data_IF_462254577565
#
_entry.id   IF_462254577565
#
_cell.length_a   1.000
_cell.length_b   1.000
_cell.length_c   1.000
_cell.angle_alpha   90.00
_cell.angle_beta   90.00
_cell.angle_gamma   90.00
#
_symmetry.space_group_name_H-M   'P 1'
#
loop_
_entity.id
_entity.type
_entity.pdbx_description
1 polymer ?
#
# COMPACT_ATOMS: atom_id res chain seq x y z
N UNK A 1 -43.99 -1.40 -6.16
CA UNK A 1 -43.49 -1.89 -4.74
C UNK A 1 -42.18 -1.08 -5.10
N UNK A 2 -41.77 -0.07 -3.90
CA UNK A 2 -40.55 0.80 -4.23
C UNK A 2 -39.18 0.30 -4.24
N UNK A 3 -38.15 0.35 -5.24
CA UNK A 3 -36.79 -0.13 -5.40
C UNK A 3 -35.94 -0.05 -4.08
N UNK A 4 -35.48 -0.70 -3.52
CA UNK A 4 -34.31 -0.60 -2.16
C UNK A 4 -33.18 -0.19 -3.46
N UNK A 5 -32.62 0.87 -2.69
CA UNK A 5 -31.29 1.19 -3.32
C UNK A 5 -30.41 2.01 -1.56
N UNK A 6 -29.29 1.12 -2.40
CA UNK A 6 -28.16 1.23 -1.46
C UNK A 6 -26.99 2.79 -2.31
N UNK A 7 -26.45 3.40 -1.50
CA UNK A 7 -25.11 4.39 -2.46
C UNK A 7 -23.74 3.83 -1.62
N UNK A 8 -23.05 3.26 -2.48
CA UNK A 8 -21.57 2.96 -2.41
C UNK A 8 -20.63 4.50 -2.53
N UNK A 9 -19.58 4.92 -1.98
CA UNK A 9 -18.54 5.75 -2.13
C UNK A 9 -17.66 4.86 -2.15
N UNK A 10 -16.76 5.49 -3.29
CA UNK A 10 -15.10 4.78 -3.47
C UNK A 10 -14.03 5.46 -3.96
N UNK A 11 -12.82 5.50 -3.99
CA UNK A 11 -11.84 5.65 -4.52
C UNK A 11 -11.56 5.54 -6.00
N UNK A 12 -11.79 6.55 -6.82
CA UNK A 12 -11.33 6.64 -8.23
C UNK A 12 -10.54 5.48 -8.42
N UNK A 13 -10.68 4.47 -9.18
CA UNK A 13 -9.77 3.78 -10.09
C UNK A 13 -10.62 2.20 -10.81
N UNK A 14 -9.65 2.61 -11.72
CA UNK A 14 -10.29 1.84 -12.98
C UNK A 14 -10.70 0.20 -12.36
N UNK A 15 -9.63 -0.41 -11.63
CA UNK A 15 -10.21 -1.79 -10.98
C UNK A 15 -11.55 -1.84 -10.01
N UNK A 16 -11.85 -0.67 -9.31
CA UNK A 16 -12.65 -0.81 -8.39
C UNK A 16 -14.17 -0.28 -9.16
N UNK A 17 -13.88 0.75 -10.04
CA UNK A 17 -15.47 0.90 -10.71
C UNK A 17 -16.02 -0.27 -11.77
N UNK A 18 -14.67 -0.87 -12.70
CA UNK A 18 -14.96 -2.46 -13.13
C UNK A 18 -16.25 -3.56 -11.75
N UNK A 19 -14.82 -3.84 -11.30
CA UNK A 19 -15.45 -4.78 -10.18
C UNK A 19 -17.31 -4.51 -9.62
N UNK A 20 -16.92 -3.05 -8.86
CA UNK A 20 -18.18 -2.80 -8.17
C UNK A 20 -19.26 -2.82 -9.28
N UNK A 21 -19.11 -2.62 -10.53
CA UNK A 21 -20.33 -2.37 -11.24
C UNK A 21 -20.36 -4.19 -11.98
N UNK A 22 -19.85 -5.04 -12.06
CA UNK A 22 -20.19 -6.39 -11.40
C UNK A 22 -20.62 -7.05 -11.14
N UNK A 23 -20.28 -6.58 -9.22
CA UNK A 23 -20.48 -6.98 -8.03
C UNK A 23 -22.05 -6.18 -7.78
N UNK A 24 -22.71 -5.24 -8.24
CA UNK A 24 -23.69 -3.96 -8.06
C UNK A 24 -24.51 -5.04 -8.88
N UNK A 25 -24.11 -4.81 -10.27
CA UNK A 25 -25.53 -5.69 -10.97
C UNK A 25 -25.24 -7.11 -11.10
N UNK A 26 -24.77 -8.20 -10.16
CA UNK A 26 -24.80 -9.73 -9.91
C UNK A 26 -26.33 -9.09 -8.43
N UNK A 27 -25.97 -8.19 -7.48
CA UNK A 27 -26.33 -8.48 -6.32
C UNK A 27 -27.66 -7.42 -6.85
N UNK A 28 -28.17 -6.91 -7.63
CA UNK A 28 -29.52 -6.48 -7.72
C UNK A 28 -30.04 -7.41 -8.72
N UNK A 29 -29.82 -8.55 -9.28
CA UNK A 29 -29.99 -9.37 -10.08
C UNK A 29 -30.26 -11.06 -8.74
N UNK A 30 -29.74 -10.60 -8.02
CA UNK A 30 -30.07 -11.66 -6.83
C UNK A 30 -30.91 -10.95 -5.36
N UNK A 31 -31.38 -9.90 -5.27
CA UNK A 31 -32.27 -9.07 -4.84
C UNK A 31 -32.79 -8.44 -4.94
N UNK A 32 -32.95 -7.44 -5.84
CA UNK A 32 -34.04 -6.32 -6.78
C UNK A 32 -33.39 -5.47 -5.88
N UNK A 33 -32.00 -5.14 -5.38
CA UNK A 33 -31.46 -4.07 -4.82
C UNK A 33 -30.84 -3.07 -5.56
N UNK A 34 -31.30 -2.52 -6.14
CA UNK A 34 -29.55 -1.18 -6.47
C UNK A 34 -28.51 -0.45 -5.74
N UNK A 35 -27.77 -0.87 -6.46
CA UNK A 35 -26.28 -0.05 -5.77
C UNK A 35 -26.11 0.90 -6.54
N UNK A 36 -26.39 2.31 -6.39
CA UNK A 36 -25.27 3.47 -6.52
C UNK A 36 -24.44 3.50 -6.60
N UNK A 37 -23.59 3.87 -7.10
CA UNK A 37 -21.90 4.00 -7.19
C UNK A 37 -21.33 5.06 -7.43
N UNK A 38 -20.83 5.71 -6.36
CA UNK A 38 -20.03 7.07 -6.06
C UNK A 38 -18.42 6.91 -6.38
N UNK A 39 -17.57 7.47 -7.57
CA UNK A 39 -16.06 7.28 -7.22
C UNK A 39 -15.25 9.03 -7.04
N UNK A 40 -14.50 8.69 -6.33
CA UNK A 40 -13.31 10.11 -6.30
C UNK A 40 -12.00 9.50 -6.01
N UNK A 41 -11.88 11.14 -6.17
CA UNK A 41 -9.80 11.10 -5.82
C UNK A 41 -9.92 10.78 -4.43
N UNK A 42 -8.54 10.38 -3.91
CA UNK A 42 -8.53 9.92 -2.55
C UNK A 42 -8.48 10.77 -1.96
N UNK A 43 -7.87 11.76 -1.68
CA UNK A 43 -8.16 13.41 -0.71
C UNK A 43 -9.05 13.44 -0.87
N UNK A 44 -9.96 13.88 -1.79
CA UNK A 44 -11.64 14.49 -1.58
C UNK A 44 -12.82 13.29 -0.90
N UNK A 45 -12.25 11.80 -1.07
CA UNK A 45 -13.09 10.45 -0.31
C UNK A 45 -12.58 10.46 1.16
N UNK A 46 -11.32 11.15 1.36
CA UNK A 46 -11.13 11.41 2.88
C UNK A 46 -11.27 12.74 3.44
N UNK A 47 -11.96 13.70 2.72
CA UNK A 47 -12.05 14.80 2.72
C UNK A 47 -13.62 14.92 3.45
N UNK A 48 -14.08 13.64 2.13
CA UNK A 48 -16.08 14.16 2.57
C UNK A 48 -16.06 12.96 3.55
N UNK A 49 -15.31 11.64 2.98
CA UNK A 49 -16.61 10.65 4.85
C UNK A 49 -15.58 10.71 5.95
N UNK A 50 -14.34 11.02 5.98
CA UNK A 50 -13.35 10.93 7.32
C UNK A 50 -13.52 12.88 8.03
N UNK A 51 -12.84 13.72 7.33
CA UNK A 51 -12.54 15.22 8.29
C UNK A 51 -14.20 15.61 7.89
N UNK A 52 -15.17 15.77 6.68
CA UNK A 52 -15.86 16.21 6.89
C UNK A 52 -17.25 15.19 7.24
N UNK A 53 -17.24 13.88 8.24
CA UNK A 53 -18.56 13.05 8.47
C UNK A 53 -19.47 13.04 7.69
N UNK A 54 -19.13 12.93 6.21
CA UNK A 54 -20.39 12.69 5.48
C UNK A 54 -21.22 11.14 5.93
N UNK A 55 -19.99 10.02 6.66
CA UNK A 55 -20.42 9.13 6.65
C UNK A 55 -21.85 8.60 8.07
N UNK A 56 -22.19 10.16 8.03
CA UNK A 56 -23.02 10.47 9.85
C UNK A 56 -24.18 10.69 9.19
N UNK A 57 -24.27 11.44 7.76
CA UNK A 57 -25.79 12.41 7.64
C UNK A 57 -26.53 11.44 6.43
N UNK A 58 -26.26 9.57 6.34
CA UNK A 58 -27.27 8.85 6.08
C UNK A 58 -27.22 8.96 3.99
N UNK A 59 -26.21 10.29 3.92
CA UNK A 59 -25.87 10.14 1.53
C UNK A 59 -25.32 9.07 1.61
N UNK A 60 -24.90 8.25 2.02
CA UNK A 60 -24.05 6.73 1.78
C UNK A 60 -24.40 5.64 2.53
N UNK A 61 -24.28 4.50 2.23
CA UNK A 61 -24.71 3.62 2.97
C UNK A 61 -23.16 3.22 3.64
N UNK A 62 -22.39 2.55 2.39
CA UNK A 62 -21.36 1.82 2.27
C UNK A 62 -20.11 2.93 1.67
N UNK A 63 -18.78 2.69 2.27
CA UNK A 63 -17.77 3.53 1.69
C UNK A 63 -16.59 2.05 1.71
N UNK A 64 -15.17 2.61 0.72
CA UNK A 64 -13.96 2.00 1.26
C UNK A 64 -13.23 2.98 2.08
N UNK A 65 -12.25 2.40 3.04
CA UNK A 65 -11.73 2.80 4.17
C UNK A 65 -10.58 2.29 3.65
N UNK A 66 -9.34 2.89 3.37
CA UNK A 66 -8.06 2.48 3.97
C UNK A 66 -7.93 2.33 5.33
N UNK A 67 -7.38 1.37 5.39
CA UNK A 67 -6.58 1.05 6.99
C UNK A 67 -6.32 1.50 7.62
N UNK A 68 -4.84 2.56 7.43
CA UNK A 68 -4.42 4.20 8.07
C UNK A 68 -5.16 5.44 8.51
N UNK A 69 -6.53 4.59 7.77
CA UNK A 69 -7.56 6.03 8.51
C UNK A 69 -8.89 5.01 9.31
N UNK A 70 -8.50 4.01 9.32
CA UNK A 70 -9.57 3.09 10.31
C UNK A 70 -9.46 3.76 11.52
N UNK A 71 -8.50 4.28 12.49
CA UNK A 71 -8.49 4.14 14.06
C UNK A 71 -9.20 5.96 13.94
N UNK A 72 -9.10 6.49 13.04
CA UNK A 72 -9.65 7.94 13.44
C UNK A 72 -11.08 7.56 13.31
N UNK A 73 -11.42 6.89 12.44
CA UNK A 73 -12.83 6.54 11.35
C UNK A 73 -13.54 5.83 12.38
N UNK A 74 -12.84 4.91 13.78
CA UNK A 74 -13.66 4.25 14.85
C UNK A 74 -13.57 5.35 15.85
N UNK A 75 -12.46 6.52 15.95
CA UNK A 75 -13.24 7.35 16.95
C UNK A 75 -13.64 8.17 17.03
N UNK A 76 -13.85 8.83 15.64
CA UNK A 76 -15.21 9.57 15.36
C UNK A 76 -16.66 8.91 14.89
N UNK A 77 -16.70 7.29 15.27
CA UNK A 77 -18.27 6.88 15.03
C UNK A 77 -18.28 6.94 13.76
N UNK A 78 -17.30 6.88 12.61
CA UNK A 78 -18.23 7.27 11.62
C UNK A 78 -18.28 5.70 10.87
N UNK A 79 -18.08 4.73 11.24
CA UNK A 79 -18.40 3.06 11.08
C UNK A 79 -18.59 2.35 11.62
N UNK A 80 -20.26 1.16 11.35
CA UNK A 80 -20.52 0.66 12.09
C UNK A 80 -19.82 -0.55 12.31
N UNK A 81 -19.64 -1.16 14.03
CA UNK A 81 -19.36 -2.86 14.23
C UNK A 81 -20.23 -3.40 13.26
N UNK A 82 -19.13 -4.82 12.98
CA UNK A 82 -19.81 -5.36 12.24
C UNK A 82 -20.49 -6.96 12.52
N UNK A 83 -20.03 -6.95 14.04
CA UNK A 83 -19.25 -8.21 14.83
C UNK A 83 -21.19 -8.86 14.92
N UNK A 84 -22.68 -8.32 15.29
CA UNK A 84 -23.70 -8.91 15.50
C UNK A 84 -23.96 -9.99 14.14
N UNK A 85 -23.86 -8.85 13.21
CA UNK A 85 -24.23 -9.16 11.47
C UNK A 85 -23.16 -10.66 11.25
N UNK A 86 -22.05 -10.16 11.01
CA UNK A 86 -20.91 -11.78 11.23
C UNK A 86 -21.27 -12.49 11.72
N UNK A 87 -22.36 -12.06 13.14
CA UNK A 87 -22.09 -13.87 13.87
C UNK A 87 -23.46 -14.45 12.90
N UNK A 88 -24.63 -13.33 12.65
CA UNK A 88 -25.91 -13.92 11.99
C UNK A 88 -25.55 -14.53 10.86
N UNK A 89 -24.49 -14.01 9.74
CA UNK A 89 -24.17 -14.57 8.76
C UNK A 89 -22.95 -13.47 7.99
N UNK A 90 -22.17 -14.73 8.65
CA UNK A 90 -20.84 -14.45 8.65
C UNK A 90 -19.91 -14.97 7.09
N UNK A 91 -19.45 -13.78 6.47
CA UNK A 91 -18.31 -14.26 5.28
C UNK A 91 -18.03 -15.53 4.97
N UNK A 92 -18.25 -16.00 3.44
CA UNK A 92 -18.12 -17.06 3.31
C UNK A 92 -16.28 -17.50 4.14
N UNK A 93 -16.09 -18.66 4.62
CA UNK A 93 -14.95 -18.80 5.35
C UNK A 93 -14.41 -17.99 6.07
N UNK A 94 -14.93 -17.11 6.76
CA UNK A 94 -14.62 -16.41 7.51
C UNK A 94 -14.18 -16.84 9.38
N UNK A 95 -12.82 -16.50 9.71
CA UNK A 95 -11.99 -15.65 8.88
C UNK A 95 -10.94 -15.98 8.55
N UNK A 96 -10.65 -17.23 8.18
CA UNK A 96 -10.10 -18.16 7.76
C UNK A 96 -9.58 -17.90 6.17
N UNK A 97 -10.63 -17.61 5.68
CA UNK A 97 -9.92 -17.18 4.00
C UNK A 97 -9.10 -16.16 3.62
N UNK A 98 -8.58 -15.43 4.42
CA UNK A 98 -7.85 -14.20 4.61
C UNK A 98 -7.03 -14.43 5.50
N UNK A 99 -5.31 -14.03 4.82
CA UNK A 99 -4.02 -14.04 5.88
C UNK A 99 -4.43 -13.72 7.00
N UNK A 100 -3.44 -13.99 7.95
CA UNK A 100 -3.50 -13.31 9.60
C UNK A 100 -2.58 -11.78 9.58
N UNK A 101 -2.15 -11.40 8.52
CA UNK A 101 -1.80 -10.31 8.41
C UNK A 101 -3.23 -9.52 8.06
N UNK A 102 -3.65 -9.23 7.36
CA UNK A 102 -5.21 -8.36 7.44
C UNK A 102 -6.07 -8.40 8.16
N UNK A 103 -6.40 -9.78 8.85
CA UNK A 103 -7.24 -9.49 9.99
C UNK A 103 -7.69 -8.55 11.21
N UNK A 104 -5.89 -7.88 11.36
CA UNK A 104 -6.17 -7.10 12.66
C UNK A 104 -5.81 -5.65 12.26
N UNK A 105 -6.09 -4.90 10.56
CA UNK A 105 -5.93 -4.08 10.40
C UNK A 105 -7.80 -3.92 10.09
N UNK A 106 -8.63 -4.85 9.93
CA UNK A 106 -9.69 -4.45 10.17
C UNK A 106 -10.51 -3.90 11.46
N UNK A 107 -9.99 -4.55 12.88
CA UNK A 107 -10.21 -4.72 13.95
C UNK A 107 -10.08 -3.30 14.83
N UNK A 108 -10.78 -3.00 15.54
CA UNK A 108 -10.43 -1.37 15.92
C UNK A 108 -10.07 -1.89 17.51
N UNK A 109 -9.63 -0.77 18.58
CA UNK A 109 -8.64 -1.77 19.47
C UNK A 109 -10.19 -2.31 20.52
N UNK A 110 -11.37 -1.61 20.29
CA UNK A 110 -12.39 -2.49 21.21
C UNK A 110 -12.46 -3.95 20.59
N UNK A 111 -11.46 -4.40 19.76
CA UNK A 111 -11.67 -5.64 19.81
C UNK A 111 -12.97 -6.05 18.37
N UNK A 112 -13.72 -4.99 18.21
CA UNK A 112 -14.90 -5.12 16.92
C UNK A 112 -14.03 -5.26 14.92
N UNK A 113 -15.36 -5.39 14.67
CA UNK A 113 -14.67 -5.55 13.26
C UNK A 113 -15.13 -4.28 12.81
N UNK A 114 -14.98 -3.72 11.82
CA UNK A 114 -15.54 -2.15 11.19
C UNK A 114 -15.42 -2.26 10.00
N UNK A 115 -14.95 -3.47 9.16
CA UNK A 115 -15.03 -3.74 7.74
C UNK A 115 -14.60 -5.00 7.13
N UNK A 116 -14.72 -5.33 5.93
CA UNK A 116 -14.13 -6.36 5.38
C UNK A 116 -13.30 -5.96 4.56
N UNK A 117 -12.29 -6.63 4.38
CA UNK A 117 -10.94 -6.18 3.01
C UNK A 117 -11.77 -6.89 2.03
N UNK A 118 -11.45 -5.61 0.82
CA UNK A 118 -12.23 -5.02 -0.27
C UNK A 118 -10.86 -5.74 -1.34
N UNK A 119 -9.70 -5.23 -1.19
CA UNK A 119 -9.06 -4.99 -2.21
C UNK A 119 -7.38 -5.00 -1.00
N UNK A 120 -6.56 -5.28 -1.46
CA UNK A 120 -5.18 -5.45 -1.37
C UNK A 120 -4.50 -5.75 -2.32
N UNK A 121 -3.01 -4.93 -2.25
CA UNK A 121 -1.36 -5.16 -2.87
C UNK A 121 -0.22 -4.34 -2.71
N UNK A 122 0.31 -5.52 -1.58
CA UNK A 122 1.35 -4.75 -0.84
C UNK A 122 2.51 -4.16 -2.05
N UNK A 123 3.10 -2.91 -1.45
CA UNK A 123 4.40 -3.30 -2.51
C UNK A 123 5.19 -4.29 -2.49
N UNK A 124 5.73 -4.20 -3.57
CA UNK A 124 6.33 -5.38 -4.21
C UNK A 124 7.78 -4.88 -4.58
N UNK A 125 8.63 -5.79 -4.83
CA UNK A 125 9.85 -5.47 -5.77
C UNK A 125 9.41 -6.33 -7.45
N UNK A 126 9.54 -5.68 -7.77
CA UNK A 126 9.27 -5.55 -9.56
C UNK A 126 10.30 -5.16 -10.18
N UNK A 127 10.84 -5.88 -11.10
CA UNK A 127 11.50 -6.09 -12.34
C UNK A 127 11.81 -6.45 -13.35
N UNK A 128 12.87 -6.39 -14.36
CA UNK A 128 12.72 -6.47 -16.09
C UNK A 128 13.64 -7.68 -15.96
N UNK A 129 12.90 -8.94 -16.00
CA UNK A 129 13.29 -10.28 -16.24
C UNK A 129 13.91 -10.46 -17.37
N UNK A 130 13.60 -9.68 -18.58
CA UNK A 130 14.19 -9.52 -19.54
C UNK A 130 15.79 -9.26 -19.51
N UNK A 131 15.96 -8.43 -18.82
CA UNK A 131 17.21 -7.96 -18.41
C UNK A 131 18.17 -8.47 -18.10
N UNK A 132 17.49 -8.99 -16.98
CA UNK A 132 18.31 -10.29 -15.49
C UNK A 132 18.79 -11.29 -16.35
N UNK A 133 18.22 -11.77 -17.19
CA UNK A 133 18.58 -13.49 -17.63
C UNK A 133 19.09 -13.06 -19.42
N UNK A 134 19.55 -11.76 -19.86
CA UNK A 134 20.35 -11.63 -20.77
C UNK A 134 21.71 -12.11 -20.58
N UNK A 135 22.15 -13.01 -21.44
CA UNK A 135 23.48 -13.34 -20.81
C UNK A 135 24.76 -12.89 -21.34
N UNK A 136 24.38 -11.61 -22.10
CA UNK A 136 25.41 -10.78 -22.40
C UNK A 136 25.54 -9.47 -21.16
N UNK A 137 24.28 -9.52 -20.34
CA UNK A 137 24.28 -8.75 -19.33
C UNK A 137 24.87 -9.41 -18.14
N UNK A 138 24.51 -10.84 -17.93
CA UNK A 138 24.95 -11.65 -17.00
C UNK A 138 26.68 -11.52 -16.85
N UNK A 139 27.18 -12.07 -18.21
CA UNK A 139 28.67 -12.14 -17.63
C UNK A 139 29.46 -10.60 -17.29
N UNK A 140 28.60 -9.78 -17.77
CA UNK A 140 29.34 -8.26 -17.86
C UNK A 140 29.26 -7.91 -16.62
N UNK A 141 28.14 -8.66 -16.12
CA UNK A 141 27.49 -8.11 -14.04
C UNK A 141 28.58 -8.42 -13.61
N UNK A 142 28.76 -10.09 -13.53
CA UNK A 142 29.84 -11.14 -12.83
C UNK A 142 31.28 -10.45 -13.24
N UNK A 143 32.04 -9.83 -14.45
CA UNK A 143 32.70 -9.40 -14.38
C UNK A 143 33.13 -8.27 -13.86
N UNK A 144 32.18 -7.29 -13.37
CA UNK A 144 32.09 -6.47 -12.77
C UNK A 144 32.22 -6.28 -11.21
N UNK A 145 31.63 -7.30 -10.65
CA UNK A 145 30.98 -7.63 -9.58
C UNK A 145 31.36 -8.85 -8.94
N UNK A 146 31.92 -9.35 -9.97
CA UNK A 146 31.94 -10.81 -8.74
C UNK A 146 31.18 -11.71 -8.47
N UNK A 147 30.07 -11.69 -8.80
CA UNK A 147 28.79 -12.56 -8.61
C UNK A 147 27.86 -12.85 -9.76
N UNK A 148 27.22 -13.36 -9.80
CA UNK A 148 26.18 -13.69 -10.75
C UNK A 148 25.03 -12.13 -10.86
N UNK A 149 24.86 -11.67 -11.72
CA UNK A 149 23.21 -10.81 -11.89
C UNK A 149 22.18 -11.90 -11.54
N UNK A 150 21.51 -11.39 -10.40
CA UNK A 150 20.22 -12.33 -10.10
C UNK A 150 19.61 -10.86 -9.05
N UNK A 151 18.38 -11.35 -8.79
CA UNK A 151 17.34 -10.82 -7.98
C UNK A 151 17.82 -9.99 -6.55
N UNK A 152 17.93 -9.12 -6.62
CA UNK A 152 19.06 -8.12 -5.32
C UNK A 152 17.94 -8.59 -4.08
N UNK A 153 18.72 -9.51 -2.61
CA UNK A 153 17.95 -9.85 -1.58
C UNK A 153 18.48 -8.95 -1.01
N UNK A 154 19.57 -8.00 -0.88
CA UNK A 154 20.03 -7.10 0.32
C UNK A 154 20.03 -5.46 -0.71
N UNK A 155 19.87 -4.62 -0.08
CA UNK A 155 19.79 -3.17 -0.30
C UNK A 155 21.35 -2.75 -1.08
N UNK A 156 22.37 -3.47 -0.91
CA UNK A 156 23.85 -3.23 -1.71
C UNK A 156 23.77 -3.94 -2.81
N UNK A 157 23.03 -4.97 -2.67
CA UNK A 157 23.08 -5.67 -4.26
C UNK A 157 22.37 -5.11 -5.23
N UNK A 158 20.84 -4.35 -4.35
CA UNK A 158 20.36 -3.25 -5.12
C UNK A 158 21.38 -2.47 -5.70
N UNK A 159 22.05 -1.66 -4.84
CA UNK A 159 22.29 -0.91 -5.44
C UNK A 159 23.34 -0.98 -6.34
N UNK A 160 24.42 -2.14 -6.71
CA UNK A 160 25.27 -2.64 -7.65
C UNK A 160 24.16 -2.79 -8.64
N UNK A 161 23.30 -3.35 -8.35
CA UNK A 161 21.91 -4.08 -9.89
C UNK A 161 21.65 -2.65 -10.51
N UNK A 162 21.67 -1.68 -9.79
CA UNK A 162 20.89 -0.47 -10.35
C UNK A 162 22.11 0.07 -10.73
N UNK A 163 23.20 0.71 -10.56
CA UNK A 163 24.70 1.27 -11.06
C UNK A 163 24.67 0.31 -12.27
N UNK A 164 24.62 -1.12 -12.87
CA UNK A 164 25.30 -1.65 -13.68
C UNK A 164 23.91 -1.69 -14.87
N UNK A 165 22.96 -1.00 -14.29
CA UNK A 165 21.53 -1.32 -15.61
C UNK A 165 21.53 0.64 -15.58
N UNK A 166 22.07 1.69 -15.04
CA UNK A 166 21.83 3.04 -15.45
C UNK A 166 22.82 3.48 -16.09
N UNK A 167 22.31 3.91 -17.19
CA UNK A 167 22.77 4.40 -18.67
C UNK A 167 22.51 5.32 -19.55
N UNK A 168 22.29 6.64 -18.75
CA UNK A 168 21.62 7.75 -18.74
C UNK A 168 21.40 8.42 -20.17
N UNK A 169 22.95 8.32 -20.53
CA UNK A 169 22.63 8.65 -22.56
C UNK A 169 21.90 7.31 -23.15
N UNK A 170 21.11 6.39 -22.71
CA UNK A 170 20.30 5.62 -23.41
C UNK A 170 18.74 5.74 -22.85
N UNK A 171 18.65 6.89 -21.44
CA UNK A 171 17.48 7.00 -21.18
C UNK A 171 17.12 5.73 -20.16
N UNK A 172 18.18 5.26 -19.51
CA UNK A 172 18.06 3.91 -18.70
C UNK A 172 18.84 4.13 -17.28
N UNK A 173 17.89 3.44 -16.86
CA UNK A 173 17.83 4.05 -15.04
C UNK A 173 17.83 2.92 -14.51
N UNK A 174 19.12 2.05 -13.14
CA UNK A 174 18.72 1.06 -12.84
C UNK A 174 17.38 0.51 -11.76
N UNK A 175 16.82 1.95 -10.99
CA UNK A 175 15.78 2.16 -10.14
C UNK A 175 14.95 3.10 -10.76
N UNK A 176 13.45 3.29 -9.82
CA UNK A 176 12.45 4.28 -10.17
C UNK A 176 11.76 4.05 -8.02
N UNK A 177 11.63 5.30 -8.01
CA UNK A 177 10.72 5.41 -7.03
C UNK A 177 9.74 6.91 -6.61
N UNK A 178 8.94 6.39 -6.22
CA UNK A 178 7.51 6.99 -6.08
C UNK A 178 7.71 8.05 -5.04
N UNK A 179 8.86 9.06 -5.09
CA UNK A 179 9.20 10.10 -4.33
C UNK A 179 8.30 11.92 -4.24
N UNK A 180 7.15 12.03 -5.28
CA UNK A 180 6.36 12.97 -4.79
C UNK A 180 5.60 12.96 -3.30
N UNK A 181 5.57 14.35 -2.76
CA UNK A 181 5.04 14.24 -1.27
C UNK A 181 3.60 14.60 -0.94
N UNK A 182 2.86 13.47 -1.26
CA UNK A 182 1.30 13.48 -1.23
C UNK A 182 1.14 12.96 0.31
N UNK A 183 2.06 12.54 1.42
CA UNK A 183 1.70 11.66 2.27
C UNK A 183 1.58 10.12 2.30
N UNK A 184 2.07 9.39 0.82
CA UNK A 184 1.58 8.20 0.83
C UNK A 184 2.87 7.41 0.74
N UNK A 185 3.20 7.47 -1.03
CA UNK A 185 4.72 6.65 -1.40
C UNK A 185 5.65 7.08 -0.69
N UNK A 186 5.82 8.24 -0.68
CA UNK A 186 7.52 8.95 -0.25
C UNK A 186 7.48 8.73 1.61
N UNK A 187 6.31 8.44 2.33
CA UNK A 187 6.64 8.32 3.91
C UNK A 187 6.82 6.30 3.94
N UNK A 188 5.85 6.12 2.99
CA UNK A 188 5.87 4.27 2.56
C UNK A 188 7.34 3.61 2.95
N UNK A 189 7.71 4.51 1.66
CA UNK A 189 9.41 3.58 1.33
C UNK A 189 10.04 4.10 2.63
N UNK A 190 10.10 5.07 3.21
CA UNK A 190 10.68 5.68 4.32
C UNK A 190 10.61 4.27 5.60
N UNK A 191 9.61 4.26 5.75
CA UNK A 191 8.99 3.02 7.08
C UNK A 191 9.36 1.70 6.02
N UNK A 192 9.43 1.23 4.82
CA UNK A 192 9.94 0.20 4.34
C UNK A 192 11.44 -0.10 4.27
N UNK A 193 11.95 0.76 4.41
CA UNK A 193 13.78 0.91 4.41
C UNK A 193 14.06 1.22 6.10
N UNK A 194 13.35 1.87 6.79
CA UNK A 194 13.76 1.64 8.40
C UNK A 194 13.17 0.47 8.84
N UNK A 195 12.26 -0.35 8.44
CA UNK A 195 11.97 -1.47 8.82
C UNK A 195 12.86 -2.64 8.55
N UNK A 196 13.15 -2.56 7.28
CA UNK A 196 14.11 -3.67 6.85
C UNK A 196 15.83 -3.54 7.67
N UNK A 197 15.76 -2.62 8.00
CA UNK A 197 16.85 -2.41 8.93
C UNK A 197 16.69 -2.57 10.47
N UNK A 198 15.79 -3.13 10.43
CA UNK A 198 14.97 -3.09 12.19
C UNK A 198 14.98 -2.06 13.20
N UNK A 199 14.89 -0.65 11.83
CA UNK A 199 14.28 0.36 13.17
C UNK A 199 12.75 0.15 13.14
N UNK A 200 12.69 1.09 14.03
CA UNK A 200 10.70 1.14 14.87
C UNK A 200 10.87 2.95 14.52
N UNK A 201 9.07 2.80 14.21
CA UNK A 201 8.93 4.53 13.64
C UNK A 201 8.69 5.10 15.53
N UNK A 202 8.12 3.97 16.46
CA UNK A 202 8.36 4.71 18.00
C UNK A 202 8.73 3.43 18.85
N UNK A 203 9.37 3.74 19.97
CA UNK A 203 9.45 2.67 20.92
C UNK A 203 7.94 1.90 21.54
N UNK A 204 8.33 1.17 22.29
CA UNK A 204 7.33 0.31 23.27
C UNK A 204 6.90 1.56 24.06
N UNK A 205 7.52 2.85 24.59
CA UNK A 205 7.23 3.86 25.52
C UNK A 205 6.89 5.12 24.73
N UNK A 206 6.83 4.69 22.85
CA UNK A 206 5.96 5.58 22.37
C UNK A 206 7.08 6.97 22.15
N UNK A 207 8.37 6.31 22.67
CA UNK A 207 8.97 7.41 22.24
C UNK A 207 9.26 7.51 20.69
N UNK A 208 9.48 8.49 20.18
CA UNK A 208 10.20 8.57 18.36
C UNK A 208 11.40 7.76 18.35
N UNK A 209 11.35 6.76 17.31
CA UNK A 209 12.96 5.77 17.19
C UNK A 209 13.26 5.98 16.00
N UNK A 210 12.56 6.82 14.74
CA UNK A 210 13.26 6.41 13.28
C UNK A 210 14.17 8.11 13.41
N UNK A 211 14.52 8.69 14.19
CA UNK A 211 15.33 9.28 13.98
C UNK A 211 17.29 8.50 14.54
N UNK A 212 16.71 7.14 14.91
CA UNK A 212 18.02 6.62 14.99
C UNK A 212 18.84 6.13 13.96
N UNK A 213 19.79 5.40 14.31
CA UNK A 213 20.46 4.82 13.40
C UNK A 213 20.14 4.50 11.86
N UNK A 214 18.75 3.56 12.12
CA UNK A 214 18.13 2.64 10.93
C UNK A 214 17.62 3.54 10.57
N UNK A 215 16.88 4.79 10.97
CA UNK A 215 16.26 5.80 10.19
C UNK A 215 17.48 6.78 9.29
N UNK A 216 18.02 6.76 10.06
CA UNK A 216 19.65 7.69 9.29
C UNK A 216 19.62 7.12 7.99
N UNK A 217 20.13 5.47 8.41
CA UNK A 217 20.92 5.06 6.95
C UNK A 217 19.31 5.20 5.53
N UNK A 218 17.89 4.62 6.62
CA UNK A 218 16.92 4.39 5.57
C UNK A 218 16.65 5.90 4.71
N UNK A 219 16.77 7.37 5.39
CA UNK A 219 16.19 8.10 4.44
C UNK A 219 17.85 8.36 3.53
N UNK A 220 19.42 8.21 4.56
CA UNK A 220 19.87 8.79 3.63
C UNK A 220 20.05 7.72 2.50
N UNK A 221 19.71 6.61 2.47
CA UNK A 221 19.62 5.88 0.99
C UNK A 221 18.79 6.15 0.04
N UNK A 222 17.51 6.68 0.47
CA UNK A 222 16.68 6.80 -0.41
C UNK A 222 17.49 8.59 -1.05
N UNK A 223 18.07 9.08 -0.13
CA UNK A 223 18.68 10.96 -0.73
C UNK A 223 19.56 10.08 -1.69
N UNK A 224 21.23 9.21 -1.40
CA UNK A 224 21.60 8.54 -2.22
C UNK A 224 21.31 8.03 -3.63
N UNK A 225 20.01 7.27 -3.65
CA UNK A 225 19.45 6.93 -5.01
C UNK A 225 19.98 7.76 -5.69
N UNK A 226 19.38 8.97 -5.73
CA UNK A 226 19.10 10.22 -6.84
C UNK A 226 20.13 10.79 -6.88
N UNK A 227 20.87 11.19 -5.58
CA UNK A 227 21.95 12.27 -5.59
C UNK A 227 23.39 11.89 -5.90
N UNK A 228 23.81 10.72 -4.88
CA UNK A 228 24.88 10.28 -5.34
C UNK A 228 25.40 8.95 -6.16
N UNK A 229 24.54 8.10 -6.25
CA UNK A 229 24.25 6.97 -6.60
C UNK A 229 23.92 6.81 -8.56
N UNK A 230 23.19 7.75 -7.87
CA UNK A 230 22.33 8.68 -9.28
C UNK A 230 21.84 7.61 -10.45
N UNK A 231 21.23 6.67 -10.04
CA UNK A 231 20.66 5.12 -10.44
C UNK A 231 18.99 5.67 -10.74
N UNK A 232 18.39 6.34 -9.69
CA UNK A 232 17.14 7.17 -9.98
C UNK A 232 17.01 7.85 -10.26
N UNK A 233 16.07 8.51 -11.54
CA UNK A 233 16.28 9.93 -12.41
C UNK A 233 15.68 10.76 -11.11
N UNK A 234 16.01 11.94 -11.12
CA UNK A 234 15.45 13.24 -10.85
C UNK A 234 14.04 13.82 -10.91
N UNK A 235 13.80 13.29 -11.82
CA UNK A 235 12.30 13.21 -12.30
C UNK A 235 11.46 12.61 -11.35
N UNK A 236 11.52 11.53 -10.54
CA UNK A 236 11.23 10.63 -9.71
C UNK A 236 10.76 11.77 -8.16
N UNK A 237 11.15 12.63 -7.85
CA UNK A 237 10.80 13.40 -7.08
C UNK A 237 9.56 14.42 -7.65
N UNK A 238 8.76 14.60 -8.30
CA UNK A 238 7.27 14.93 -8.66
C UNK A 238 6.28 13.28 -9.18
N UNK A 239 6.64 12.41 -9.08
CA UNK A 239 6.19 11.17 -9.39
C UNK A 239 5.35 10.61 -8.23
N UNK A 240 4.13 10.39 -8.32
CA UNK A 240 3.63 9.74 -7.08
C UNK A 240 3.63 7.69 -7.77
N UNK A 241 3.20 7.26 -6.87
CA UNK A 241 2.67 5.91 -7.30
C UNK A 241 2.49 5.07 -8.53
N UNK A 242 1.47 6.26 -9.24
CA UNK A 242 0.67 5.76 -10.78
C UNK A 242 1.42 6.44 -11.46
N UNK A 243 2.62 7.63 -11.30
CA UNK A 243 3.16 7.99 -12.49
C UNK A 243 4.54 7.42 -12.65
N UNK A 244 5.21 6.88 -11.17
CA UNK A 244 6.39 5.80 -11.10
C UNK A 244 5.93 4.35 -11.89
N UNK A 245 4.77 3.88 -11.57
CA UNK A 245 4.27 2.91 -12.42
C UNK A 245 3.82 2.91 -13.97
N UNK A 246 3.38 3.46 -14.30
CA UNK A 246 3.36 4.08 -15.88
C UNK A 246 4.94 4.59 -16.06
N UNK A 247 5.52 5.01 -15.71
CA UNK A 247 6.35 4.91 -16.29
C UNK A 247 7.98 4.03 -16.12
N UNK A 248 7.97 2.98 -15.42
CA UNK A 248 8.11 1.58 -15.79
C UNK A 248 7.89 0.57 -16.87
N UNK A 249 6.29 0.82 -17.14
CA UNK A 249 5.83 0.40 -18.09
C UNK A 249 6.56 0.56 -19.42
N UNK A 250 6.82 1.71 -19.01
CA UNK A 250 7.55 2.21 -20.91
C UNK A 250 9.00 1.78 -20.89
N UNK A 251 10.02 0.90 -19.97
CA UNK A 251 10.65 0.18 -20.47
C UNK A 251 12.11 0.37 -19.86
N UNK A 252 12.09 1.86 -19.58
CA UNK A 252 13.53 2.49 -19.58
C UNK A 252 13.77 2.11 -18.09
N UNK A 253 13.54 1.55 -17.23
CA UNK A 253 13.97 1.39 -16.01
C UNK A 253 13.69 -0.28 -15.68
N UNK A 254 15.25 -0.46 -14.99
CA UNK A 254 15.24 -1.90 -14.34
C UNK A 254 14.90 -2.66 -13.02
N UNK A 255 14.08 -1.97 -12.32
CA UNK A 255 13.64 -2.24 -10.64
C UNK A 255 12.92 -0.83 -10.58
N UNK A 256 12.01 -1.01 -9.38
CA UNK A 256 11.36 -0.61 -8.98
C UNK A 256 10.28 -1.48 -7.52
N UNK A 257 9.69 -0.54 -6.47
CA UNK A 257 9.44 -0.81 -5.57
C UNK A 257 8.39 -0.30 -5.56
N UNK A 258 6.95 -0.50 -5.59
CA UNK A 258 5.79 -0.15 -5.80
C UNK A 258 4.28 -1.25 -5.58
N UNK A 259 3.58 -0.92 -5.67
CA UNK A 259 2.37 -1.51 -5.54
C UNK A 259 1.81 -2.43 -6.23
N UNK A 260 1.38 -3.70 -5.77
CA UNK A 260 1.79 -4.65 -6.93
C UNK A 260 0.54 -4.81 -8.16
N UNK A 261 -0.56 -3.76 -8.06
CA UNK A 261 -1.00 -3.42 -9.13
C UNK A 261 -0.29 -2.70 -10.29
N UNK A 262 0.79 -2.55 -9.89
CA UNK A 262 1.75 -1.84 -11.04
C UNK A 262 2.28 -2.98 -11.68
N UNK A 263 2.57 -3.76 -11.27
CA UNK A 263 3.11 -5.00 -11.57
C UNK A 263 2.16 -5.40 -13.01
N UNK A 264 0.60 -5.15 -12.44
CA UNK A 264 -0.61 -5.96 -13.32
C UNK A 264 -0.62 -4.88 -15.14
N UNK A 265 -0.20 -3.62 -14.38
CA UNK A 265 -0.14 -2.25 -15.23
C UNK A 265 0.71 -2.55 -16.50
N UNK A 266 2.31 -3.28 -15.87
CA UNK A 266 3.34 -3.29 -16.95
C UNK A 266 2.76 -4.87 -17.57
N UNK A 267 2.07 -5.48 -17.51
CA UNK A 267 1.32 -6.48 -18.37
C UNK A 267 0.29 -6.19 -19.05
N UNK A 268 -0.62 -5.01 -19.30
CA UNK A 268 -1.28 -4.77 -19.70
C UNK A 268 -0.86 -4.32 -21.50
N UNK A 269 -1.55 -4.67 -22.32
CA UNK A 269 -1.42 -4.39 -23.35
C UNK A 269 -1.93 -3.23 -23.54
N UNK A 270 -1.44 -2.51 -24.31
CA UNK A 270 -1.87 -0.60 -24.94
C UNK A 270 -1.15 0.31 -23.80
N UNK A 271 -0.92 -0.06 -22.01
CA UNK A 271 -0.39 0.63 -21.43
C UNK A 271 0.77 0.42 -20.88
N UNK A 272 1.32 -0.73 -21.69
CA UNK A 272 3.17 -1.35 -21.56
C UNK A 272 3.86 -1.65 -23.17
N UNK A 273 4.96 -1.78 -22.94
CA UNK A 273 5.59 -1.45 -23.43
C UNK A 273 6.83 -3.19 -23.51
N UNK A 274 6.58 -3.41 -21.77
CA UNK A 274 7.55 -4.37 -21.50
C UNK A 274 6.54 -5.48 -20.70
N UNK A 275 5.29 -5.65 -21.26
CA UNK A 275 4.54 -6.57 -21.21
C UNK A 275 4.89 -8.05 -21.07
N UNK A 276 5.29 -9.41 -20.45
CA UNK A 276 5.39 -10.37 -20.79
C UNK A 276 7.38 -10.42 -20.12
N UNK A 277 8.20 -9.56 -19.54
CA UNK A 277 8.93 -8.90 -19.41
C UNK A 277 9.43 -8.57 -17.97
N UNK A 278 8.29 -8.56 -16.95
CA UNK A 278 8.41 -8.46 -16.01
C UNK A 278 8.02 -9.23 -15.02
N UNK A 279 8.75 -9.28 -13.72
CA UNK A 279 8.85 -10.53 -12.71
C UNK A 279 8.96 -9.76 -11.05
N UNK A 280 8.07 -10.61 -10.31
CA UNK A 280 8.16 -9.90 -9.19
C UNK A 280 8.73 -10.63 -7.48
N UNK A 281 9.07 -9.71 -6.65
CA UNK A 281 10.08 -10.64 -5.58
C UNK A 281 9.55 -9.91 -4.44
N UNK A 282 10.29 -10.40 -3.08
CA UNK A 282 10.45 -9.66 -1.86
C UNK A 282 11.22 -8.24 -2.39
N UNK A 283 11.10 -7.34 -1.24
CA UNK A 283 11.52 -6.26 -1.26
C UNK A 283 13.35 -6.44 -0.56
N UNK A 284 14.30 -5.75 -1.21
CA UNK A 284 15.09 -6.17 -0.76
C UNK A 284 15.77 -5.95 0.98
N UNK A 285 16.42 -7.19 1.91
CA UNK A 285 16.40 -6.66 2.87
C UNK A 285 17.84 -5.58 3.71
N UNK A 286 17.46 -5.15 4.53
CA UNK A 286 18.91 -4.56 5.24
C UNK A 286 20.20 -5.59 5.14
N UNK A 287 21.57 -4.87 5.38
CA UNK A 287 22.52 -5.59 5.27
C UNK A 287 23.10 -5.98 6.30
N UNK A 288 22.53 -5.61 7.53
CA UNK A 288 23.45 -5.77 8.60
C UNK A 288 22.63 -7.49 9.78
N UNK A 289 23.00 -7.31 10.95
CA UNK A 289 22.06 -8.35 11.20
C UNK A 289 20.91 -8.47 11.84
N UNK A 290 20.32 -7.64 11.80
CA UNK A 290 18.75 -7.25 12.12
C UNK A 290 18.28 -6.78 10.68
N UNK A 291 18.93 -7.12 9.66
CA UNK A 291 18.01 -6.94 8.31
C UNK A 291 17.12 -7.98 8.09
N UNK A 292 16.06 -7.79 7.41
CA UNK A 292 14.74 -8.26 7.07
C UNK A 292 14.24 -8.20 5.78
N UNK A 293 13.62 -8.67 5.08
CA UNK A 293 12.52 -8.39 3.92
C UNK A 293 11.24 -7.77 4.30
N UNK A 294 10.78 -6.66 3.97
CA UNK A 294 9.63 -5.77 4.76
C UNK A 294 8.89 -5.11 3.34
N UNK A 295 7.74 -5.26 3.95
CA UNK A 295 6.81 -4.16 3.01
C UNK A 295 5.68 -3.82 3.73
N UNK A 296 4.47 -3.00 3.37
CA UNK A 296 4.13 -2.34 4.16
C UNK A 296 2.34 -3.01 3.76
N UNK A 297 1.73 -3.22 5.04
CA UNK A 297 0.49 -3.31 5.09
C UNK A 297 -0.60 -2.29 5.68
N UNK A 298 -1.31 -2.33 4.55
CA UNK A 298 -2.00 -1.19 4.54
C UNK A 298 -2.84 -1.63 3.21
N UNK A 299 -4.68 -1.62 3.08
CA UNK A 299 -5.09 -2.24 2.37
C UNK A 299 -6.70 -1.39 2.57
N UNK A 300 -7.45 -1.96 1.50
CA UNK A 300 -9.23 -1.34 1.43
C UNK A 300 -10.09 -2.23 2.19
N UNK A 301 -10.37 -1.35 3.19
CA UNK A 301 -11.90 -2.19 3.71
C UNK A 301 -13.14 -1.89 2.97
N UNK A 302 -14.36 -2.44 2.59
CA UNK A 302 -15.46 -2.07 2.52
C UNK A 302 -16.17 -2.00 3.69
N UNK A 303 -16.71 -0.93 4.48
CA UNK A 303 -17.10 -0.78 5.60
C UNK A 303 -18.44 0.00 5.89
N UNK A 304 -19.97 0.01 6.59
CA UNK A 304 -20.89 -0.08 6.48
C UNK A 304 -21.04 1.80 7.46
N UNK A 305 -21.72 2.62 6.78
CA UNK A 305 -21.53 3.73 7.47
C UNK A 305 -22.42 4.38 8.54
N UNK A 306 -21.88 4.76 9.50
CA UNK A 306 -22.72 4.56 11.03
C UNK A 306 -24.17 5.96 10.27
N UNK A 307 -24.15 6.36 9.70
CA UNK A 307 -25.66 7.00 9.19
C UNK A 307 -26.39 6.06 8.26
N UNK A 308 -26.14 4.65 8.40
CA UNK A 308 -26.71 4.07 7.04
C UNK A 308 -27.97 3.90 7.89
N UNK A 309 -28.89 4.09 6.58
CA UNK A 309 -30.33 3.53 7.36
C UNK A 309 -30.87 2.27 6.69
N UNK A 310 -30.07 1.47 6.59
CA UNK A 310 -30.28 0.23 6.06
C UNK A 310 -28.86 -0.51 5.64
N UNK A 311 -28.92 -0.80 7.21
CA UNK A 311 -27.23 -1.26 7.48
C UNK A 311 -27.51 -2.87 6.72
N UNK A 312 -28.53 -3.94 7.45
CA UNK A 312 -28.66 -5.40 7.01
C UNK A 312 -28.61 -5.28 5.06
N UNK A 313 -29.08 -4.52 4.36
CA UNK A 313 -28.68 -4.44 3.35
C UNK A 313 -27.67 -4.49 2.53
N UNK A 314 -26.93 -3.55 3.07
CA UNK A 314 -25.95 -2.99 2.92
C UNK A 314 -24.47 -4.16 3.60
N UNK A 315 -24.96 -4.56 4.39
CA UNK A 315 -24.13 -5.65 4.93
C UNK A 315 -24.19 -6.76 4.11
N UNK A 316 -25.32 -7.72 3.39
CA UNK A 316 -25.69 -8.24 2.75
C UNK A 316 -24.62 -7.98 1.08
N UNK A 317 -24.63 -6.58 0.89
CA UNK A 317 -23.71 -6.50 -0.15
C UNK A 317 -22.29 -6.24 0.20
N UNK A 318 -22.13 -6.04 1.25
CA UNK A 318 -20.49 -6.07 1.73
C UNK A 318 -20.44 -7.83 1.71
N UNK A 319 -21.09 -8.42 2.31
CA UNK A 319 -20.90 -10.03 2.33
C UNK A 319 -20.61 -10.62 0.80
N UNK A 320 -22.05 -10.07 0.08
CA UNK A 320 -21.65 -10.92 -1.14
C UNK A 320 -20.17 -10.49 -1.76
N UNK A 321 -19.72 -9.38 -1.95
CA UNK A 321 -18.71 -8.78 -2.55
C UNK A 321 -17.70 -9.53 -2.15
N UNK A 322 -17.55 -9.92 -0.73
CA UNK A 322 -16.60 -10.88 0.13
C UNK A 322 -16.50 -12.23 0.01
N UNK A 323 -17.38 -12.49 -0.97
CA UNK A 323 -17.44 -14.18 -1.33
C UNK A 323 -16.51 -14.74 -2.34
N UNK A 324 -15.75 -16.00 -2.28
CA UNK A 324 -15.19 -16.29 -3.28
C UNK A 324 -14.79 -16.02 -5.02
N UNK A 325 -16.04 -15.81 -5.12
CA UNK A 325 -16.29 -15.31 -6.79
C UNK A 325 -15.98 -14.30 -6.83
N UNK A 326 -16.91 -12.91 -5.85
CA UNK A 326 -16.86 -11.82 -6.62
C UNK A 326 -15.25 -11.01 -5.60
N UNK A 327 -14.38 -11.94 -5.12
CA UNK A 327 -12.91 -11.22 -4.73
C UNK A 327 -12.19 -11.94 -6.45
N UNK A 328 -12.68 -13.01 -6.42
CA UNK A 328 -12.10 -13.17 -8.13
C UNK A 328 -12.18 -12.60 -8.92
N UNK A 329 -13.86 -11.83 -8.94
CA UNK A 329 -14.03 -10.66 -10.22
C UNK A 329 -13.58 -9.33 -9.97
N UNK A 330 -13.18 -8.79 -8.45
CA UNK A 330 -12.46 -7.83 -8.11
C UNK A 330 -10.73 -8.06 -8.82
N UNK A 331 -10.30 -9.03 -8.79
CA UNK A 331 -9.11 -9.37 -9.25
C UNK A 331 -8.74 -9.22 -10.54
N UNK A 332 -10.31 -9.84 -11.70
CA UNK A 332 -9.72 -9.95 -12.68
C UNK A 332 -10.70 -8.90 -13.53
N UNK A 333 -10.82 -7.97 -12.78
CA UNK A 333 -11.31 -7.00 -12.84
C UNK A 333 -9.71 -5.22 -12.90
N UNK A 334 -9.21 -5.71 -13.02
CA UNK A 334 -8.00 -5.14 -12.32
C UNK A 334 -7.08 -4.53 -10.98
N UNK A 335 -8.90 -4.84 -9.98
CA UNK A 335 -8.02 -4.66 -8.43
C UNK A 335 -7.23 -5.74 -7.58
N UNK A 336 -7.15 -5.98 -6.73
CA UNK A 336 -6.31 -7.52 -5.97
C UNK A 336 -7.39 -8.07 -4.92
N UNK A 337 -7.53 -9.06 -5.53
CA UNK A 337 -8.89 -9.87 -4.05
C UNK A 337 -7.83 -10.02 -3.14
N UNK A 338 -8.69 -10.59 -2.10
CA UNK A 338 -7.79 -10.76 -0.35
C UNK A 338 -7.88 -11.39 -0.17
N UNK A 339 -8.57 -12.68 -1.10
CA UNK A 339 -8.71 -13.96 -0.39
C UNK A 339 -7.53 -15.01 -0.64
N UNK A 340 -7.45 -15.58 0.00
CA UNK A 340 -6.27 -16.84 0.12
C UNK A 340 -6.69 -17.99 -1.60
N UNK A 341 -7.90 -18.08 -1.48
CA UNK A 341 -8.45 -19.06 -2.54
C UNK A 341 -8.16 -17.86 -3.79
N UNK A 342 -8.23 -16.57 -4.21
CA UNK A 342 -7.96 -16.08 -4.92
C UNK A 342 -6.51 -15.60 -5.05
N UNK A 343 -5.59 -15.54 -4.38
CA UNK A 343 -4.12 -15.30 -4.61
C UNK A 343 -3.69 -16.66 -4.92
N UNK A 344 -4.59 -18.22 -4.44
CA UNK A 344 -4.00 -19.26 -5.01
C UNK A 344 -4.59 -19.81 -6.82
N UNK A 345 -5.34 -19.48 -7.20
CA UNK A 345 -6.40 -19.50 -8.08
C UNK A 345 -5.06 -19.54 -9.51
N UNK A 346 -5.32 -20.71 -10.43
CA UNK A 346 -4.16 -20.12 -11.02
C UNK A 346 -4.62 -19.34 -12.96
N UNK A 347 -5.98 -18.99 -12.70
CA UNK A 347 -6.50 -18.28 -13.77
C UNK A 347 -5.96 -16.88 -13.44
N UNK A 348 -6.20 -16.50 -12.26
CA UNK A 348 -5.30 -15.18 -11.42
C UNK A 348 -3.85 -15.05 -11.87
N UNK A 349 -3.29 -16.00 -10.95
CA UNK A 349 -2.12 -16.33 -11.09
C UNK A 349 -1.48 -16.21 -13.04
N UNK A 350 -1.91 -17.06 -13.84
CA UNK A 350 -1.47 -16.68 -15.22
C UNK A 350 -1.79 -15.09 -15.54
N UNK A 351 -2.82 -14.98 -15.57
CA UNK A 351 -3.36 -13.47 -15.85
C UNK A 351 -1.87 -12.57 -15.10
N UNK A 352 -2.14 -12.94 -14.00
CA UNK A 352 -1.47 -11.63 -13.27
C UNK A 352 -0.25 -12.74 -12.05
N UNK A 353 0.73 -12.72 -12.48
CA UNK A 353 2.00 -13.74 -12.06
C UNK A 353 2.11 -13.11 -11.02
N UNK A 354 2.43 -11.82 -10.48
CA UNK A 354 2.57 -11.63 -9.15
C UNK A 354 1.44 -11.93 -7.83
N UNK A 355 0.43 -12.56 -8.21
CA UNK A 355 -0.19 -13.67 -7.33
C UNK A 355 0.92 -14.24 -6.55
N UNK A 356 2.04 -15.34 -7.01
CA UNK A 356 2.64 -16.26 -7.00
C UNK A 356 3.46 -15.29 -5.44
N UNK A 357 3.99 -14.52 -5.44
CA UNK A 357 4.55 -13.57 -4.49
C UNK A 357 3.79 -13.31 -3.55
N UNK A 358 2.51 -12.87 -3.36
CA UNK A 358 1.84 -12.06 -2.79
C UNK A 358 1.92 -12.94 -1.20
N UNK A 359 1.80 -14.21 -1.08
CA UNK A 359 1.58 -14.97 0.60
C UNK A 359 2.69 -14.79 0.94
N UNK A 360 4.04 -14.61 0.41
CA UNK A 360 5.40 -14.65 0.63
C UNK A 360 5.63 -12.91 1.07
N UNK A 361 5.01 -12.47 0.46
CA UNK A 361 5.06 -10.69 0.85
C UNK A 361 4.29 -10.67 2.18
N UNK A 362 2.91 -10.82 2.25
CA UNK A 362 2.24 -10.81 3.70
C UNK A 362 3.18 -11.73 5.46
N UNK A 363 3.99 -12.47 4.78
CA UNK A 363 4.82 -13.07 5.71
C UNK A 363 6.23 -12.06 6.13
N UNK A 364 6.12 -10.79 5.24
CA UNK A 364 7.28 -10.02 5.59
C UNK A 364 6.42 -8.40 5.82
N UNK A 365 5.08 -8.07 6.23
CA UNK A 365 4.38 -6.83 6.08
C UNK A 365 4.33 -6.52 7.70
N UNK A 366 4.58 -5.15 7.19
CA UNK A 366 4.09 -4.39 8.95
C UNK A 366 3.66 -2.83 8.36
N UNK A 367 2.12 -2.13 9.26
CA UNK A 367 1.89 -1.43 9.13
C UNK A 367 2.01 -0.19 10.18
N UNK A 368 1.90 1.09 9.74
CA UNK A 368 1.91 1.94 10.56
C UNK A 368 1.26 1.84 11.82
N UNK A 369 1.36 3.21 12.71
CA UNK A 369 0.52 3.14 13.66
C UNK A 369 -0.47 3.07 13.41
N UNK A 370 -1.29 2.38 14.32
CA UNK A 370 -2.73 2.03 13.98
C UNK A 370 -3.14 3.65 15.14
N UNK A 371 -2.89 4.09 15.30
CA UNK A 371 -3.64 5.08 16.11
C UNK A 371 -4.22 6.97 15.49
N UNK A 372 -5.05 6.85 16.19
CA UNK A 372 -6.29 8.14 15.25
C UNK A 372 -5.34 9.56 14.47
N UNK A 373 -4.05 9.65 15.46
CA UNK A 373 -2.81 10.88 15.22
C UNK A 373 -2.04 10.79 14.11
N UNK A 374 -2.10 9.34 13.70
CA UNK A 374 -1.40 8.79 12.10
C UNK A 374 -1.44 9.86 11.42
N UNK A 375 -2.36 10.20 10.99
CA UNK A 375 -2.28 11.23 9.72
C UNK A 375 -1.43 12.77 9.50
N UNK A 376 -1.68 12.86 10.81
CA UNK A 376 -0.73 13.80 11.54
C UNK A 376 0.71 13.83 11.86
N UNK A 377 1.13 12.61 11.86
CA UNK A 377 2.62 11.59 12.24
C UNK A 377 2.59 11.98 10.71
N UNK A 378 2.34 11.14 10.23
CA UNK A 378 2.06 11.20 8.65
C UNK A 378 2.89 12.29 7.43
N UNK A 379 1.76 13.00 8.13
CA UNK A 379 2.37 14.31 7.45
C UNK A 379 3.52 15.19 7.77
N UNK A 380 3.97 14.99 8.82
CA UNK A 380 5.46 15.57 9.35
C UNK A 380 6.52 15.00 8.99
N UNK A 381 6.36 13.10 8.53
CA UNK A 381 7.24 11.98 7.76
C UNK A 381 7.04 12.41 6.01
N UNK A 382 5.89 12.31 5.64
CA UNK A 382 6.14 13.02 4.54
C UNK A 382 7.32 14.60 4.19
N UNK A 383 6.98 15.53 5.08
CA UNK A 383 7.74 16.74 4.79
C UNK A 383 8.84 16.54 5.29
N UNK A 384 9.46 16.05 6.44
CA UNK A 384 11.22 15.33 6.44
C UNK A 384 11.66 14.56 5.64
N UNK A 385 10.84 13.95 4.49
CA UNK A 385 11.43 12.59 3.52
C UNK A 385 11.75 13.87 2.26
N UNK A 386 10.66 14.64 1.81
CA UNK A 386 11.29 15.50 1.31
C UNK A 386 11.65 17.09 1.28
N UNK A 387 12.03 17.02 2.50
CA UNK A 387 12.98 18.25 3.00
C UNK A 387 14.54 17.36 2.41
N UNK A 388 14.46 16.40 3.35
CA UNK A 388 15.78 15.35 2.56
C UNK A 388 16.22 15.44 1.38
N UNK A 389 15.27 14.78 0.76
CA UNK A 389 15.31 14.34 -0.65
C UNK A 389 15.01 15.89 -2.09
N UNK A 390 14.61 17.21 -1.77
CA UNK A 390 15.24 17.70 -2.23
C UNK A 390 16.27 18.80 -1.77
N UNK A 391 17.23 18.00 -0.89
CA UNK A 391 18.17 18.59 0.34
C UNK A 391 18.36 20.17 0.49
N UNK A 392 16.83 20.37 0.88
CA UNK A 392 16.56 21.64 1.71
C UNK A 392 16.89 21.16 3.03
N UNK A 393 17.24 19.86 3.62
CA UNK A 393 17.84 20.03 5.16
C UNK A 393 18.84 18.72 5.27
N UNK A 394 19.47 18.73 6.02
CA UNK A 394 20.70 17.56 5.69
C UNK A 394 19.74 16.37 7.08
N UNK A 395 20.01 14.86 6.25
CA UNK A 395 19.37 13.97 7.21
C UNK A 395 18.89 13.94 8.40
N UNK A 396 20.08 14.10 9.10
CA UNK A 396 20.25 14.39 10.61
C UNK A 396 18.99 15.56 11.21
N UNK A 397 19.05 16.23 10.56
CA UNK A 397 18.38 17.60 10.93
C UNK A 397 17.22 17.22 10.58
N UNK A 398 16.56 17.01 9.20
CA UNK A 398 15.25 16.63 9.15
C UNK A 398 14.70 15.76 10.03
N UNK A 399 15.50 14.67 10.37
CA UNK A 399 14.74 13.27 11.11
C UNK A 399 14.88 14.16 12.66
N UNK A 400 15.85 14.69 12.82
CA UNK A 400 15.67 15.39 14.30
C UNK A 400 14.51 16.26 14.35
N UNK A 401 14.42 17.02 13.66
CA UNK A 401 13.13 18.22 13.40
C UNK A 401 12.51 17.56 13.90
N UNK A 402 12.09 16.23 12.87
CA UNK A 402 10.55 15.61 12.70
C UNK A 402 10.30 14.59 13.80
N UNK A 403 11.43 14.17 14.27
CA UNK A 403 11.42 13.64 15.61
C UNK A 403 10.73 14.64 17.06
N UNK A 404 11.09 15.48 17.10
CA UNK A 404 10.72 16.63 18.03
C UNK A 404 9.10 17.01 17.28
N UNK A 405 8.48 17.09 16.59
CA UNK A 405 7.25 17.35 16.33
C UNK A 405 6.47 16.06 16.51
N UNK A 406 6.59 14.42 16.21
CA UNK A 406 6.17 13.59 16.38
C UNK A 406 5.56 13.62 17.88
N UNK A 407 6.80 13.81 18.82
CA UNK A 407 6.65 13.67 20.09
C UNK A 407 5.66 14.71 20.79
N UNK A 408 5.60 15.75 19.99
CA UNK A 408 4.60 17.25 20.54
C UNK A 408 3.27 16.34 20.20
N UNK A 409 3.53 15.86 19.30
CA UNK A 409 2.21 14.92 19.11
C UNK A 409 1.51 14.09 19.64
N UNK A 410 2.32 12.94 20.18
CA UNK A 410 2.29 11.60 21.11
C UNK A 410 1.78 12.18 22.25
N UNK A 411 2.41 13.09 22.50
CA UNK A 411 2.65 13.99 23.89
C UNK A 411 0.99 14.69 24.45
N UNK A 412 0.44 15.24 23.65
CA UNK A 412 -0.55 16.16 23.57
C UNK A 412 -1.65 15.16 23.39
N UNK A 413 -1.56 14.07 22.85
CA UNK A 413 -2.49 12.98 22.84
C UNK A 413 -2.35 11.93 24.23
N UNK A 414 -1.60 11.71 24.62
CA UNK A 414 -1.42 11.63 26.28
C UNK A 414 -0.49 10.05 25.89
N UNK A 415 -0.31 9.63 24.82
CA UNK A 415 0.74 8.53 24.99
C UNK A 415 1.73 8.52 25.83
N UNK A 416 2.37 9.50 26.00
CA UNK A 416 3.67 9.55 26.50
C UNK A 416 3.15 10.78 27.87
N UNK A 417 3.36 10.26 29.17
CA UNK A 417 3.21 11.07 30.31
C UNK A 417 4.27 12.08 30.26
N UNK A 418 3.76 13.69 30.34
CA UNK A 418 5.16 14.77 30.70
C UNK A 418 5.85 13.98 32.01
N UNK A 419 7.19 13.62 31.84
CA UNK A 419 8.17 13.79 32.34
C UNK A 419 7.91 15.16 33.42
N UNK A 420 7.53 14.84 34.49
CA UNK A 420 7.47 16.09 36.13
C UNK A 420 9.16 16.07 36.08
N UNK A 421 9.43 17.50 35.85
CA UNK A 421 10.56 18.11 36.08
C UNK A 421 11.14 18.36 37.71
#
# INVERSE_FOLDING_TARGET
MTITRLKLISREFEGFEASFRVQADHFEKLTGCVVEREFEEIHRLYDRMIAGKEALNGGHDLFLCVTDWLPEAIEQGLLLPLDDLIRENPPEGWPDAWAPSMRGLQTGDDGKVYGIAYHDGPEMFIYRSDWFTDPSEQESFASRFGYPLDVPVTWKQFVHVAQFFTRPEKEMYGALTASYPDGHNNVYDFLIHLWSRGGELVTADWQPAFHEAAGREALQFLVDLIHKYEVVPKAALTMDSVRSGHHFAQGGIAMMWNWAGFAAVAEMPGMSRIAGKVRTGLIPKGDGPGGRHMSLNIYWILGIAAGSTQPEMAYRFLNETASAAMDKVTSMSGGNGTRLSTWRDEEVRKQFPYYEQIEAVHQNVKSPLPIPEYPAINEVLSQMVDDALQLRLEVPEALSRAAGQVDDILRRSGYRQNKEE
#
